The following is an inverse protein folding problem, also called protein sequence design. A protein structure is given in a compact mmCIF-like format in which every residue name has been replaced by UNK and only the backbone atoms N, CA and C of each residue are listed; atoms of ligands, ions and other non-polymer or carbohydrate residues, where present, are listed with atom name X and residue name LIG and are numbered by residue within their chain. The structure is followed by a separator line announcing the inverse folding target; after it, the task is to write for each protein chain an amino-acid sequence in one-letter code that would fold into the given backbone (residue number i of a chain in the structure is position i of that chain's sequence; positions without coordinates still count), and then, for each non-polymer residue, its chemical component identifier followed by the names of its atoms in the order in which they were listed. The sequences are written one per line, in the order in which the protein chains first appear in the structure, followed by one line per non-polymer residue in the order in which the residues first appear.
data_IF_257371917420
#
_entry.id   IF_257371917420
#
_cell.length_a   1.000
_cell.length_b   1.000
_cell.length_c   1.000
_cell.angle_alpha   90.00
_cell.angle_beta   90.00
_cell.angle_gamma   90.00
#
_symmetry.space_group_name_H-M   'P 1'
#
loop_
_entity.id
_entity.type
_entity.pdbx_description
1 polymer ?
#
# COMPACT_ATOMS: atom_id res chain seq x y z
N UNK A 1 9.87 -10.43 6.84
CA UNK A 1 10.42 -12.17 6.85
C UNK A 1 10.92 -12.14 5.19
N UNK A 2 11.59 -12.71 4.59
CA UNK A 2 12.50 -12.86 3.83
C UNK A 2 12.28 -14.58 3.02
N UNK A 3 11.81 -14.78 2.00
CA UNK A 3 11.40 -15.87 1.45
C UNK A 3 12.04 -15.69 -0.04
N UNK A 4 12.94 -17.47 -0.11
CA UNK A 4 13.73 -17.42 -0.89
C UNK A 4 13.39 -18.43 -1.83
N UNK A 5 12.98 -18.55 -3.65
CA UNK A 5 12.73 -19.68 -4.34
C UNK A 5 13.68 -19.68 -5.65
N UNK A 6 14.05 -20.61 -5.83
CA UNK A 6 14.97 -21.33 -6.77
C UNK A 6 14.32 -22.20 -8.17
N UNK A 7 14.92 -22.14 -9.36
CA UNK A 7 14.49 -22.89 -10.00
C UNK A 7 14.96 -24.28 -10.13
N UNK A 8 16.20 -24.47 -9.47
CA UNK A 8 16.80 -25.63 -9.30
C UNK A 8 16.06 -26.66 -8.79
N UNK A 9 16.15 -28.23 -8.98
CA UNK A 9 15.40 -29.45 -8.28
C UNK A 9 16.18 -29.31 -6.94
N UNK A 10 16.31 -28.80 -6.21
CA UNK A 10 16.72 -28.74 -4.76
C UNK A 10 17.11 -27.34 -4.39
N UNK A 11 16.67 -27.48 -2.94
CA UNK A 11 16.54 -26.13 -1.82
C UNK A 11 18.02 -26.10 -1.99
N UNK A 12 18.27 -24.64 -1.84
CA UNK A 12 19.66 -24.33 -1.68
C UNK A 12 19.42 -23.18 -0.29
N UNK A 13 20.51 -23.10 0.14
CA UNK A 13 20.59 -22.48 1.00
C UNK A 13 22.17 -21.31 0.99
N UNK A 14 22.06 -19.86 1.01
CA UNK A 14 23.18 -18.78 0.33
C UNK A 14 22.36 -17.68 1.25
N UNK A 15 23.37 -16.67 1.73
CA UNK A 15 23.47 -15.23 1.93
C UNK A 15 22.02 -14.88 3.02
N UNK A 16 22.06 -16.52 4.08
CA UNK A 16 21.39 -16.68 5.03
C UNK A 16 19.93 -16.88 4.59
N UNK A 17 19.16 -17.14 3.68
CA UNK A 17 18.13 -17.55 2.98
C UNK A 17 17.91 -19.01 2.73
N UNK A 18 16.87 -19.53 2.91
CA UNK A 18 16.51 -21.05 2.31
C UNK A 18 15.74 -20.87 1.39
N UNK A 19 16.71 -20.91 -0.09
CA UNK A 19 15.70 -20.99 -1.37
C UNK A 19 14.86 -22.09 -1.73
N UNK A 20 13.68 -22.21 -1.82
CA UNK A 20 12.90 -23.32 -1.64
C UNK A 20 12.63 -23.79 -3.43
N UNK A 21 13.13 -24.92 -3.92
CA UNK A 21 12.84 -25.23 -4.79
C UNK A 21 11.42 -25.60 -5.30
N UNK A 22 10.42 -25.72 -4.54
CA UNK A 22 8.88 -25.88 -4.49
C UNK A 22 8.15 -24.72 -3.68
N UNK A 23 6.82 -24.06 -4.11
CA UNK A 23 6.50 -24.27 -5.42
C UNK A 23 7.73 -23.46 -6.26
N UNK A 24 7.43 -24.13 -7.68
CA UNK A 24 8.60 -23.30 -8.76
C UNK A 24 7.74 -22.13 -8.93
N UNK A 25 8.52 -21.18 -9.14
CA UNK A 25 8.44 -19.51 -9.27
C UNK A 25 9.45 -19.48 -10.37
N UNK A 26 8.81 -19.17 -12.05
CA UNK A 26 9.46 -18.77 -13.04
C UNK A 26 9.29 -17.36 -13.20
N UNK A 27 10.69 -16.91 -12.90
CA UNK A 27 10.70 -15.32 -13.47
C UNK A 27 10.81 -15.33 -15.11
N UNK A 28 9.57 -14.58 -15.21
CA UNK A 28 10.07 -13.84 -16.52
C UNK A 28 11.02 -13.94 -17.44
N UNK A 29 11.24 -13.53 -18.70
CA UNK A 29 12.68 -12.57 -19.22
C UNK A 29 12.78 -11.20 -18.51
N UNK A 30 13.87 -10.81 -18.33
CA UNK A 30 14.07 -9.45 -17.41
C UNK A 30 14.76 -8.80 -18.80
N UNK A 31 13.65 -7.76 -19.18
CA UNK A 31 13.76 -6.56 -20.04
C UNK A 31 14.56 -5.63 -19.34
N UNK A 32 15.70 -4.80 -20.05
CA UNK A 32 16.22 -3.74 -19.63
C UNK A 32 16.28 -2.51 -20.46
N UNK A 33 15.56 -1.65 -20.39
CA UNK A 33 15.89 -0.49 -21.35
C UNK A 33 16.90 0.72 -21.08
N UNK A 34 17.48 1.02 -22.05
CA UNK A 34 18.52 2.36 -21.67
C UNK A 34 17.37 3.39 -21.71
N UNK A 35 17.19 3.75 -20.73
CA UNK A 35 16.50 5.85 -20.43
C UNK A 35 15.74 5.53 -18.90
N UNK A 36 14.08 6.08 -19.01
CA UNK A 36 13.67 6.22 -17.96
C UNK A 36 12.45 5.65 -17.75
N UNK A 37 12.25 4.51 -18.74
CA UNK A 37 10.82 3.58 -18.84
C UNK A 37 11.28 2.73 -17.96
N UNK A 38 9.89 2.48 -17.41
CA UNK A 38 10.00 1.11 -16.42
C UNK A 38 10.93 0.12 -17.24
N UNK A 39 11.63 -1.11 -16.20
CA UNK A 39 12.09 -2.04 -16.99
C UNK A 39 10.61 -3.22 -16.91
N UNK A 40 10.76 -3.92 -17.82
CA UNK A 40 9.30 -4.82 -17.18
C UNK A 40 10.04 -6.03 -16.95
N UNK A 41 9.32 -7.07 -16.11
CA UNK A 41 9.91 -8.29 -15.49
C UNK A 41 8.68 -8.95 -14.98
N UNK A 42 8.37 -10.12 -14.88
CA UNK A 42 6.85 -10.83 -14.09
C UNK A 42 7.65 -12.08 -13.55
N UNK A 43 6.83 -12.39 -12.54
CA UNK A 43 7.23 -13.15 -11.84
C UNK A 43 5.88 -14.57 -11.37
N UNK A 44 5.83 -15.23 -12.31
CA UNK A 44 4.85 -16.35 -12.03
C UNK A 44 5.02 -17.90 -11.43
N UNK A 45 4.16 -17.87 -10.53
CA UNK A 45 4.14 -18.97 -9.17
C UNK A 45 3.09 -19.67 -9.55
N UNK A 46 3.37 -21.11 -8.37
CA UNK A 46 1.58 -21.40 -8.13
C UNK A 46 1.31 -20.74 -6.20
N UNK A 47 0.40 -20.94 -6.60
CA UNK A 47 -0.45 -20.38 -4.85
C UNK A 47 -0.76 -21.45 -3.79
N UNK A 48 -0.34 -22.76 -4.30
CA UNK A 48 -0.55 -24.31 -3.30
C UNK A 48 0.82 -23.90 -2.52
N UNK A 49 1.55 -23.11 -2.15
CA UNK A 49 2.65 -23.75 -0.94
C UNK A 49 2.06 -22.94 0.13
N UNK A 50 2.37 -23.33 1.25
CA UNK A 50 2.60 -23.41 2.31
C UNK A 50 3.29 -21.15 2.83
N UNK A 51 4.28 -20.78 1.58
CA UNK A 51 4.60 -19.67 1.75
C UNK A 51 3.86 -18.77 1.51
N UNK A 52 3.43 -18.96 0.33
CA UNK A 52 2.51 -18.01 -0.28
C UNK A 52 0.93 -18.94 -0.72
N UNK A 53 -0.44 -17.65 0.25
CA UNK A 53 -1.41 -18.01 0.34
C UNK A 53 -2.22 -17.11 -0.53
N UNK A 54 -3.73 -17.54 -0.88
CA UNK A 54 -4.17 -16.64 -1.88
C UNK A 54 -4.97 -15.78 -0.88
N UNK A 55 -5.21 -15.91 0.42
CA UNK A 55 -6.00 -15.06 1.15
C UNK A 55 -4.86 -13.62 1.66
N UNK A 56 -3.26 -13.65 1.70
CA UNK A 56 -2.26 -12.73 1.61
C UNK A 56 -2.12 -12.12 0.11
N UNK A 57 -2.44 -12.61 -0.74
CA UNK A 57 -1.90 -12.04 -2.14
C UNK A 57 -3.67 -10.83 -2.43
N UNK A 58 -4.30 -11.79 -1.95
CA UNK A 58 -6.07 -10.42 -1.71
C UNK A 58 -5.74 -9.58 -0.75
N UNK A 59 -5.40 -9.70 0.22
CA UNK A 59 -4.71 -8.85 1.25
C UNK A 59 -4.36 -8.05 0.87
N UNK A 60 -2.87 -8.01 -0.14
CA UNK A 60 -2.33 -7.22 -0.23
C UNK A 60 -0.72 -7.01 1.08
N UNK A 61 -0.56 -8.17 1.14
CA UNK A 61 0.57 -8.62 2.13
C UNK A 61 1.92 -8.39 1.50
N UNK A 62 1.93 -8.58 0.33
CA UNK A 62 2.95 -8.47 -0.72
C UNK A 62 3.40 -7.02 -1.61
N UNK A 63 2.13 -6.27 -1.11
CA UNK A 63 1.77 -5.07 -2.20
C UNK A 63 3.59 -4.33 -1.87
N UNK A 64 4.28 -4.01 -3.02
CA UNK A 64 5.44 -3.04 -2.78
C UNK A 64 6.76 -3.42 -2.23
N UNK A 65 6.16 -5.20 -1.81
CA UNK A 65 7.48 -6.25 -0.99
C UNK A 65 8.53 -5.93 -2.38
N UNK A 66 10.00 -5.96 -1.58
CA UNK A 66 10.96 -5.82 -2.57
C UNK A 66 11.53 -7.01 -2.87
N UNK A 67 11.62 -7.25 -4.52
CA UNK A 67 12.11 -8.61 -5.06
C UNK A 67 13.51 -8.35 -5.85
N UNK A 68 13.94 -9.56 -5.60
CA UNK A 68 15.35 -9.66 -6.26
C UNK A 68 15.54 -11.00 -7.24
N UNK A 69 15.88 -10.54 -8.33
CA UNK A 69 16.19 -12.01 -8.54
C UNK A 69 17.19 -12.20 -9.64
N UNK A 70 18.20 -13.31 -9.62
CA UNK A 70 19.27 -13.77 -9.96
C UNK A 70 19.37 -15.20 -10.73
N UNK A 71 21.38 -14.42 -10.80
CA UNK A 71 21.28 -16.87 -10.96
C UNK A 71 22.37 -16.80 -9.57
N UNK A 72 22.68 -18.36 -9.34
CA UNK A 72 23.39 -18.72 -8.74
C UNK A 72 24.34 -19.88 -9.19
N UNK A 73 25.33 -20.48 -8.81
CA UNK A 73 25.87 -21.52 -8.93
C UNK A 73 25.74 -22.58 -8.11
N UNK A 74 24.96 -23.18 -8.69
CA UNK A 74 24.55 -24.26 -7.29
C UNK A 74 25.46 -24.46 -7.00
N UNK A 75 26.55 -25.14 -7.41
CA UNK A 75 27.89 -25.89 -6.49
C UNK A 75 28.70 -24.74 -5.45
N UNK A 76 29.56 -23.85 -6.27
CA UNK A 76 29.98 -22.71 -5.28
C UNK A 76 29.46 -21.93 -4.66
N UNK A 77 27.78 -21.85 -5.00
CA UNK A 77 27.09 -20.67 -4.48
C UNK A 77 27.23 -19.31 -4.42
N UNK A 78 28.19 -19.31 -5.56
CA UNK A 78 28.23 -17.71 -5.86
C UNK A 78 26.74 -16.83 -6.65
N UNK A 79 26.54 -15.83 -6.04
CA UNK A 79 25.36 -15.51 -6.61
C UNK A 79 26.07 -14.40 -7.82
N UNK A 80 24.66 -13.86 -8.48
CA UNK A 80 25.03 -12.56 -9.53
C UNK A 80 23.15 -12.13 -8.96
N UNK A 81 22.79 -10.38 -8.93
CA UNK A 81 21.82 -10.47 -8.87
C UNK A 81 21.64 -9.45 -10.09
N UNK A 82 20.49 -10.06 -10.93
CA UNK A 82 20.15 -9.83 -12.91
C UNK A 82 18.97 -8.40 -12.72
N UNK A 83 18.33 -8.55 -11.10
CA UNK A 83 16.87 -7.68 -11.43
C UNK A 83 17.02 -7.30 -10.15
N UNK A 84 16.35 -6.29 -9.59
CA UNK A 84 15.83 -5.23 -7.91
C UNK A 84 14.87 -4.60 -8.17
N UNK A 85 14.00 -4.99 -7.44
CA UNK A 85 12.60 -3.79 -7.66
C UNK A 85 11.49 -4.12 -6.56
N UNK A 86 10.08 -3.91 -7.00
CA UNK A 86 8.75 -4.27 -5.96
C UNK A 86 8.27 -4.79 -6.73
N UNK A 87 7.19 -5.48 -5.89
CA UNK A 87 5.87 -6.20 -6.77
C UNK A 87 5.15 -4.95 -6.87
N UNK A 88 4.43 -4.80 -8.14
CA UNK A 88 3.40 -3.87 -8.29
C UNK A 88 2.13 -4.81 -8.57
N UNK A 89 1.38 -4.86 -9.58
CA UNK A 89 0.02 -5.85 -9.99
C UNK A 89 0.34 -7.19 -9.25
N UNK A 90 -0.61 -7.64 -8.87
CA UNK A 90 -1.02 -9.39 -8.73
C UNK A 90 -2.15 -9.37 -9.19
N UNK A 91 -1.84 -10.29 -10.31
CA UNK A 91 -3.04 -11.66 -10.86
C UNK A 91 -3.25 -12.81 -10.09
N UNK A 92 -4.33 -12.94 -10.53
CA UNK A 92 -4.44 -14.26 -9.69
C UNK A 92 -5.59 -15.02 -11.03
N UNK A 93 -5.19 -16.33 -11.78
CA UNK A 93 -5.98 -17.44 -12.48
C UNK A 93 -5.71 -18.90 -12.21
N UNK A 94 -6.67 -19.77 -11.78
CA UNK A 94 -6.72 -21.10 -12.20
C UNK A 94 -5.71 -21.59 -10.71
N UNK A 95 -5.64 -20.98 -10.04
CA UNK A 95 -4.73 -21.42 -9.06
C UNK A 95 -2.91 -21.09 -8.98
N UNK A 96 -2.71 -20.20 -9.90
CA UNK A 96 -1.68 -19.38 -10.18
C UNK A 96 -2.14 -18.08 -10.06
N UNK A 97 -0.75 -17.34 -9.53
CA UNK A 97 -0.44 -16.04 -9.75
C UNK A 97 0.68 -15.79 -10.69
N UNK A 98 0.46 -14.39 -10.91
CA UNK A 98 1.52 -13.66 -11.50
C UNK A 98 1.72 -12.60 -11.07
N UNK A 99 2.97 -11.82 -10.82
CA UNK A 99 3.18 -11.28 -10.35
C UNK A 99 3.96 -9.87 -11.19
N UNK A 100 3.69 -8.97 -11.10
CA UNK A 100 4.88 -7.68 -12.16
C UNK A 100 5.13 -7.38 -11.49
N UNK A 101 6.72 -7.09 -11.55
CA UNK A 101 7.61 -6.67 -11.07
C UNK A 101 7.92 -5.22 -11.55
N UNK A 102 8.37 -4.37 -10.72
CA UNK A 102 8.44 -2.74 -10.81
C UNK A 102 9.98 -2.28 -10.51
N UNK A 103 10.60 -2.18 -11.25
CA UNK A 103 12.20 -1.83 -11.21
C UNK A 103 11.98 -0.55 -10.30
N UNK A 104 13.54 -0.13 -9.63
CA UNK A 104 13.93 1.28 -9.03
C UNK A 104 13.08 2.46 -10.07
N UNK A 105 13.62 2.16 -11.40
CA UNK A 105 12.91 3.36 -12.60
C UNK A 105 11.45 4.10 -12.21
N UNK A 106 11.02 2.65 -11.71
CA UNK A 106 9.55 3.48 -12.01
C UNK A 106 9.21 4.35 -10.42
N UNK A 107 10.08 4.07 -9.50
CA UNK A 107 9.93 5.59 -8.72
C UNK A 107 10.83 6.96 -8.68
N UNK A 108 11.28 6.79 -9.86
CA UNK A 108 12.15 7.72 -10.56
C UNK A 108 10.88 8.53 -11.63
N UNK A 109 9.92 7.87 -11.81
CA UNK A 109 8.59 8.71 -12.70
C UNK A 109 7.37 9.09 -12.31
N UNK A 110 8.04 9.92 -11.48
CA UNK A 110 7.48 10.94 -10.44
C UNK A 110 6.99 12.21 -10.89
N UNK A 111 6.62 13.04 -11.54
CA UNK A 111 6.44 14.72 -12.01
C UNK A 111 7.09 15.12 -10.16
N UNK A 112 8.44 15.79 -10.32
CA UNK A 112 8.85 16.50 -9.32
C UNK A 112 8.92 17.97 -8.80
N UNK A 113 7.69 18.53 -9.76
CA UNK A 113 6.52 20.18 -9.98
C UNK A 113 5.60 19.55 -9.29
N UNK A 114 5.44 19.99 -8.14
CA UNK A 114 3.58 20.23 -7.45
C UNK A 114 3.41 21.25 -7.94
N UNK A 115 1.77 20.33 -8.55
CA UNK A 115 0.58 20.96 -9.16
C UNK A 115 0.53 22.16 -8.41
N UNK A 116 -0.33 23.03 -8.71
CA UNK A 116 -1.19 24.13 -7.87
C UNK A 116 -2.61 23.52 -7.40
N UNK A 117 -3.48 23.24 -6.05
CA UNK A 117 -4.34 22.71 -5.91
C UNK A 117 -5.12 23.47 -5.00
N UNK A 118 -6.57 23.41 -4.55
CA UNK A 118 -6.51 24.20 -3.77
C UNK A 118 -6.99 23.07 -2.08
N UNK A 119 -6.15 21.83 -2.17
CA UNK A 119 -6.54 21.24 -1.54
C UNK A 119 -5.02 21.00 -0.69
N UNK A 120 -4.37 20.51 0.52
CA UNK A 120 -2.99 20.68 0.90
C UNK A 120 -2.77 19.00 0.12
N UNK A 121 -1.43 19.36 -0.12
CA UNK A 121 -0.39 18.05 -1.04
C UNK A 121 0.11 17.40 0.65
N UNK A 122 0.47 17.91 1.51
CA UNK A 122 1.05 16.92 2.53
C UNK A 122 0.27 15.81 3.06
N UNK A 123 0.95 15.10 2.93
CA UNK A 123 0.64 13.66 4.10
C UNK A 123 0.26 14.33 5.43
N UNK A 124 -0.52 13.76 6.08
CA UNK A 124 -1.82 13.85 7.04
C UNK A 124 -0.44 13.25 8.36
N UNK A 125 -0.63 14.10 9.26
CA UNK A 125 0.77 13.86 10.00
C UNK A 125 1.98 13.45 9.43
N UNK A 126 2.34 13.65 8.51
CA UNK A 126 3.66 13.71 7.91
C UNK A 126 4.62 14.91 8.47
N UNK A 127 5.67 15.09 7.63
CA UNK A 127 6.62 16.03 7.91
C UNK A 127 6.31 17.19 7.49
N UNK A 128 5.25 17.81 6.67
CA UNK A 128 5.14 18.86 6.04
C UNK A 128 3.77 19.83 6.73
N UNK A 129 2.97 18.09 7.34
CA UNK A 129 2.00 18.91 7.72
C UNK A 129 2.14 18.49 9.14
N UNK A 130 3.55 18.24 10.14
CA UNK A 130 4.16 18.39 11.14
C UNK A 130 2.76 18.63 12.61
N UNK A 131 1.78 17.35 12.59
CA UNK A 131 1.10 17.04 13.49
C UNK A 131 1.72 16.02 13.99
N UNK A 132 1.50 15.87 15.35
CA UNK A 132 2.29 14.96 16.50
C UNK A 132 1.02 13.40 15.83
N UNK A 133 1.70 12.38 15.03
CA UNK A 133 1.08 10.89 14.86
C UNK A 133 -0.02 10.24 16.01
N UNK A 134 1.12 10.37 17.12
CA UNK A 134 0.33 10.04 18.37
C UNK A 134 -0.96 10.78 19.13
N UNK A 135 -0.90 11.65 18.90
CA UNK A 135 -2.33 12.58 19.15
C UNK A 135 -3.58 12.62 18.66
N UNK A 136 -3.26 11.78 16.81
CA UNK A 136 -4.14 11.42 16.08
C UNK A 136 -4.47 10.11 16.12
N UNK A 137 -3.79 9.16 16.81
CA UNK A 137 -3.88 7.84 16.81
C UNK A 137 -4.81 7.30 18.30
N UNK A 138 -5.70 6.65 17.92
CA UNK A 138 -6.81 5.42 19.04
C UNK A 138 -6.42 4.14 18.74
N UNK A 139 -5.91 3.54 20.06
CA UNK A 139 -5.95 2.16 19.80
C UNK A 139 -7.55 1.80 20.18
N UNK A 140 -8.61 0.44 19.68
CA UNK A 140 -9.51 -0.02 20.20
C UNK A 140 -9.73 -1.21 19.59
N UNK A 141 -10.64 -2.13 19.72
CA UNK A 141 -11.05 -3.53 19.60
C UNK A 141 -11.78 -3.49 18.47
N UNK A 142 -12.48 -5.01 17.57
CA UNK A 142 -13.10 -5.10 16.60
C UNK A 142 -14.09 -5.07 17.41
N UNK A 143 -15.48 -4.38 17.06
CA UNK A 143 -16.85 -5.14 17.51
C UNK A 143 -17.68 -6.29 16.77
N UNK A 144 -17.43 -5.63 15.89
CA UNK A 144 -17.83 -6.64 14.45
C UNK A 144 -17.29 -6.05 13.11
N UNK A 145 -17.65 -7.45 12.40
CA UNK A 145 -17.31 -7.19 10.75
C UNK A 145 -17.79 -7.78 9.76
N UNK A 146 -18.12 -6.61 8.92
CA UNK A 146 -19.10 -7.16 7.62
C UNK A 146 -18.11 -7.22 5.93
N UNK A 147 -17.82 -8.35 5.84
CA UNK A 147 -16.72 -8.72 4.69
C UNK A 147 -17.47 -7.77 3.27
N UNK A 148 -18.82 -8.35 3.28
CA UNK A 148 -19.75 -8.41 2.10
C UNK A 148 -19.80 -6.28 2.14
N UNK A 149 -19.97 -5.55 2.70
CA UNK A 149 -19.73 -4.15 3.08
C UNK A 149 -18.18 -3.97 3.15
N UNK A 150 -17.19 -4.52 2.89
CA UNK A 150 -15.65 -4.41 3.41
C UNK A 150 -16.00 -2.94 4.70
N UNK A 151 -16.19 -3.53 5.62
CA UNK A 151 -17.01 -2.58 6.62
C UNK A 151 -16.57 -3.12 8.24
N UNK A 152 -16.18 -2.51 9.68
CA UNK A 152 -15.82 -3.17 10.71
C UNK A 152 -16.49 -1.89 11.53
N UNK A 153 -16.92 -2.44 12.47
CA UNK A 153 -17.44 -1.99 13.98
C UNK A 153 -16.32 -1.81 15.15
N UNK A 154 -15.75 -0.69 15.69
CA UNK A 154 -15.13 -0.99 17.19
C UNK A 154 -15.78 -0.54 17.68
N UNK A 155 -14.95 -0.47 19.15
CA UNK A 155 -15.65 0.19 20.19
C UNK A 155 -15.22 1.31 20.60
N UNK A 156 -15.00 1.85 19.83
CA UNK A 156 -14.94 3.83 19.36
C UNK A 156 -16.28 4.03 19.27
N UNK A 157 -17.34 5.07 20.22
CA UNK A 157 -18.35 5.00 19.66
C UNK A 157 -18.64 6.30 18.94
N UNK A 158 -17.72 7.28 18.83
CA UNK A 158 -17.26 7.68 17.28
C UNK A 158 -16.61 7.65 16.40
N UNK A 159 -17.40 7.73 15.05
CA UNK A 159 -16.42 7.47 13.91
C UNK A 159 -15.93 8.55 13.33
N UNK A 160 -17.07 9.94 13.61
CA UNK A 160 -17.02 11.00 12.76
C UNK A 160 -15.79 11.06 12.62
N UNK A 161 -14.59 11.10 13.16
CA UNK A 161 -13.19 11.92 13.35
C UNK A 161 -12.48 11.39 12.03
N UNK A 162 -12.64 10.06 11.54
CA UNK A 162 -11.86 9.08 10.75
C UNK A 162 -12.35 9.24 9.22
N UNK A 163 -13.25 9.47 9.18
CA UNK A 163 -13.33 9.69 7.59
C UNK A 163 -12.18 9.73 7.11
N UNK A 164 -11.57 9.29 5.61
CA UNK A 164 -10.02 9.56 5.22
C UNK A 164 -9.34 9.38 5.82
N UNK A 165 -9.26 8.53 7.30
CA UNK A 165 -8.63 8.02 8.29
C UNK A 165 -7.69 6.93 7.65
N UNK A 166 -7.17 6.14 8.55
CA UNK A 166 -6.40 4.37 7.91
C UNK A 166 -6.69 3.62 9.42
N UNK A 167 -6.99 2.72 9.20
CA UNK A 167 -7.05 1.42 10.16
C UNK A 167 -5.94 0.56 10.08
N UNK A 168 -5.26 0.40 10.99
CA UNK A 168 -4.10 -0.58 11.31
C UNK A 168 -4.22 -1.92 11.88
N UNK A 169 -4.31 -2.63 11.66
CA UNK A 169 -4.57 -4.08 12.25
C UNK A 169 -3.30 -4.48 13.14
N UNK A 170 -3.58 -5.03 14.47
CA UNK A 170 -2.52 -4.96 15.53
C UNK A 170 -2.11 -6.69 15.23
N UNK A 171 -3.39 -7.12 15.49
CA UNK A 171 -3.19 -8.73 15.44
C UNK A 171 -4.43 -9.18 14.72
N UNK A 172 -4.40 -10.60 14.64
CA UNK A 172 -5.63 -11.16 13.85
C UNK A 172 -5.26 -11.78 12.04
N UNK A 173 -6.10 -12.18 11.75
CA UNK A 173 -5.54 -12.82 10.50
C UNK A 173 -5.31 -11.41 9.32
N UNK A 174 -5.45 -10.08 9.28
CA UNK A 174 -4.96 -9.07 9.20
C UNK A 174 -3.68 -8.39 9.87
N UNK A 175 -3.48 -8.95 10.74
CA UNK A 175 -2.01 -8.58 11.81
C UNK A 175 -0.93 -7.59 10.66
N UNK A 176 -1.04 -6.35 10.71
CA UNK A 176 0.49 -5.49 9.54
C UNK A 176 -0.18 -4.96 8.91
N UNK A 177 -1.22 -5.55 8.46
CA UNK A 177 -2.14 -4.69 7.54
C UNK A 177 -2.77 -3.10 7.90
N UNK A 178 -2.82 -2.13 6.47
CA UNK A 178 -3.53 -0.92 6.96
C UNK A 178 -4.38 -0.86 5.91
N UNK A 179 -5.58 -0.48 5.93
CA UNK A 179 -6.52 0.40 5.04
C UNK A 179 -6.66 1.54 5.26
N UNK A 180 -7.46 2.08 4.22
CA UNK A 180 -8.00 3.40 3.85
C UNK A 180 -9.49 3.41 4.50
N UNK A 181 -9.71 4.44 5.35
CA UNK A 181 -11.16 4.58 5.59
C UNK A 181 -12.05 5.45 4.76
N UNK A 182 -12.85 4.79 3.66
CA UNK A 182 -13.18 5.93 2.59
C UNK A 182 -14.57 6.47 3.00
N UNK A 183 -15.22 5.81 4.19
CA UNK A 183 -16.79 6.43 4.70
C UNK A 183 -16.65 5.90 6.17
N UNK A 184 -17.61 6.52 7.16
CA UNK A 184 -17.80 6.57 8.45
C UNK A 184 -18.94 6.42 8.64
N UNK A 185 -20.02 5.87 9.39
CA UNK A 185 -21.48 5.89 9.76
C UNK A 185 -21.25 5.31 11.51
N UNK A 186 -22.43 5.48 12.18
CA UNK A 186 -22.83 4.80 13.00
C UNK A 186 -22.86 3.30 13.41
N UNK A 187 -22.69 2.90 12.46
CA UNK A 187 -22.70 1.03 12.25
C UNK A 187 -20.95 0.69 11.96
N UNK A 188 -20.36 1.95 11.57
CA UNK A 188 -18.80 1.38 11.70
C UNK A 188 -18.27 2.20 10.11
N UNK A 189 -17.40 1.57 9.93
CA UNK A 189 -15.53 1.93 9.20
C UNK A 189 -15.97 1.44 8.13
N UNK A 190 -16.34 1.86 6.53
CA UNK A 190 -15.94 1.27 5.42
C UNK A 190 -14.51 1.03 5.21
N UNK A 191 -13.75 0.41 4.80
CA UNK A 191 -12.44 0.61 4.14
C UNK A 191 -12.18 0.47 2.79
N UNK A 192 -11.15 0.36 2.08
CA UNK A 192 -10.79 1.03 0.37
C UNK A 192 -10.66 -0.62 0.01
N UNK A 193 -10.13 -1.74 1.59
CA UNK A 193 -9.64 -3.11 0.62
C UNK A 193 -10.49 -4.75 1.65
N UNK A 194 -10.81 -5.53 0.88
CA UNK A 194 -11.46 -6.21 1.35
C UNK A 194 -11.29 -6.58 2.87
N UNK A 195 -12.09 -6.72 3.39
CA UNK A 195 -11.96 -7.39 5.04
C UNK A 195 -12.15 -8.64 5.18
N UNK A 196 -10.65 -9.48 6.13
CA UNK A 196 -10.96 -11.03 5.66
C UNK A 196 -12.15 -11.32 6.37
N UNK A 197 -13.07 -12.16 5.80
CA UNK A 197 -13.86 -13.40 6.68
C UNK A 197 -13.65 -14.09 7.95
N UNK A 198 -12.43 -14.53 8.16
CA UNK A 198 -11.77 -14.88 9.41
C UNK A 198 -11.41 -13.71 10.05
N UNK A 199 -11.78 -12.62 10.16
CA UNK A 199 -11.23 -11.34 11.37
C UNK A 199 -12.10 -11.69 12.26
N UNK A 200 -11.67 -12.00 13.54
CA UNK A 200 -12.36 -12.19 14.82
C UNK A 200 -12.49 -10.79 15.55
N UNK A 201 -14.09 -10.77 16.20
CA UNK A 201 -14.00 -9.75 17.05
C UNK A 201 -13.29 -10.22 17.95
N UNK A 202 -12.97 -8.86 18.76
CA UNK A 202 -12.42 -8.40 19.86
C UNK A 202 -10.60 -7.98 19.03
N UNK A 203 -10.11 -8.61 17.75
CA UNK A 203 -8.71 -8.10 17.38
C UNK A 203 -8.73 -6.79 17.32
N UNK A 204 -7.11 -6.39 17.68
CA UNK A 204 -6.68 -5.28 18.33
C UNK A 204 -6.63 -4.45 16.86
N UNK A 205 -7.11 -2.91 17.09
CA UNK A 205 -6.88 -1.95 15.27
C UNK A 205 -6.18 -0.49 16.65
N UNK A 206 -5.53 0.06 15.51
CA UNK A 206 -4.75 1.65 15.88
C UNK A 206 -5.84 1.81 14.47
N UNK A 207 -6.23 3.53 14.84
CA UNK A 207 -7.09 4.20 14.17
C UNK A 207 -6.41 5.07 13.80
N UNK A 208 -6.08 5.80 12.73
CA UNK A 208 -5.63 7.32 12.37
C UNK A 208 -6.82 8.00 12.38
N UNK A 209 -7.06 9.30 12.48
CA UNK A 209 -7.83 10.18 12.03
C UNK A 209 -7.71 10.49 10.66
N UNK A 210 -8.98 11.32 10.54
CA UNK A 210 -8.41 11.03 8.95
C UNK A 210 -8.28 13.05 8.35
N UNK A 211 -8.22 13.55 7.07
CA UNK A 211 -7.99 15.04 6.99
C UNK A 211 -8.24 14.92 5.18
N UNK A 212 -9.13 15.93 5.34
CA UNK A 212 -10.27 16.07 4.00
C UNK A 212 -8.82 16.98 2.95
N UNK A 213 -8.26 17.67 4.00
CA UNK A 213 -7.15 18.05 2.83
C UNK A 213 -7.71 19.62 2.63
N UNK A 214 -9.13 20.07 3.26
CA UNK A 214 -9.76 21.40 3.30
C UNK A 214 -8.62 22.13 4.18
N UNK A 215 -8.86 23.46 3.76
CA UNK A 215 -7.96 24.51 4.96
C UNK A 215 -9.32 24.97 5.98
N UNK A 216 -10.58 24.59 5.33
CA UNK A 216 -11.30 24.55 6.47
C UNK A 216 -11.04 23.54 7.58
N UNK A 217 -10.67 22.65 7.33
CA UNK A 217 -10.80 21.68 8.47
C UNK A 217 -9.22 21.76 9.17
N UNK A 218 -8.45 21.73 8.27
CA UNK A 218 -6.75 22.28 8.69
C UNK A 218 -6.90 23.39 9.81
N UNK A 219 -7.90 24.97 9.95
CA UNK A 219 -7.80 25.30 10.81
C UNK A 219 -8.97 25.27 11.90
N UNK A 220 -9.92 24.69 11.52
CA UNK A 220 -10.85 24.76 12.76
C UNK A 220 -10.79 23.12 13.52
N UNK A 221 -10.41 21.99 12.86
CA UNK A 221 -10.25 20.89 13.26
C UNK A 221 -9.11 21.04 14.23
N UNK A 222 -7.92 21.33 13.41
CA UNK A 222 -6.22 20.69 13.93
C UNK A 222 -5.12 22.24 14.22
N UNK A 223 -6.34 22.95 13.91
CA UNK A 223 -5.01 24.71 14.24
C UNK A 223 -4.43 24.50 13.74
N UNK A 224 -3.91 24.03 12.36
CA UNK A 224 -2.59 23.38 11.83
C UNK A 224 -2.56 24.69 10.31
N UNK A 225 -3.54 25.52 10.08
CA UNK A 225 -3.13 26.18 8.89
C UNK A 225 -2.15 26.67 8.63
N UNK A 226 -0.78 27.42 9.52
CA UNK A 226 0.79 27.32 8.91
C UNK A 226 1.10 26.52 8.45
N UNK A 227 1.21 24.82 8.20
CA UNK A 227 1.45 24.05 7.90
C UNK A 227 0.92 23.24 6.55
N UNK A 228 -0.26 24.13 6.37
CA UNK A 228 -1.42 23.99 4.91
C UNK A 228 -0.48 24.51 3.77
N UNK A 229 -0.34 22.73 2.99
CA UNK A 229 0.57 22.73 1.34
C UNK A 229 -0.83 23.11 0.56
N UNK A 230 -1.36 23.91 0.35
CA UNK A 230 -1.92 24.09 -0.63
C UNK A 230 -2.58 25.61 -0.91
N UNK A 231 -3.01 25.84 -2.48
CA UNK A 231 -3.87 27.45 -2.64
C UNK A 231 -5.33 27.62 -2.93
N UNK A 232 -5.37 27.54 -0.98
CA UNK A 232 -7.28 27.78 -1.27
C UNK A 232 -7.69 28.22 -1.94
N UNK A 233 -6.91 29.86 -2.58
CA UNK A 233 -7.99 30.79 -2.90
C UNK A 233 -7.62 30.61 -4.57
N UNK A 234 -7.28 29.78 -4.99
CA UNK A 234 -7.20 29.38 -6.36
C UNK A 234 -8.41 29.74 -7.07
N UNK A 235 -8.64 31.10 -8.13
CA UNK A 235 -9.93 30.98 -8.76
C UNK A 235 -10.01 29.76 -9.57
N UNK A 236 -11.58 29.39 -9.31
CA UNK A 236 -11.95 28.10 -10.08
C UNK A 236 -12.14 28.75 -11.77
N UNK A 237 -11.99 27.43 -12.41
CA UNK A 237 -12.06 27.42 -13.30
C UNK A 237 -13.72 28.79 -14.39
N UNK A 238 -14.28 28.47 -13.75
CA UNK A 238 -15.38 29.46 -14.44
C UNK A 238 -14.62 31.05 -14.06
N UNK A 239 -13.56 31.25 -13.18
CA UNK A 239 -13.19 32.75 -13.35
C UNK A 239 -12.08 32.62 -14.66
N UNK A 240 -11.48 31.69 -14.92
CA UNK A 240 -10.49 31.71 -15.84
C UNK A 240 -11.09 31.92 -17.47
N UNK A 241 -12.57 31.56 -17.32
CA UNK A 241 -13.53 31.48 -18.51
C UNK A 241 -14.34 33.00 -18.60
N UNK A 242 -14.12 33.63 -17.86
CA UNK A 242 -14.41 35.32 -17.29
C UNK A 242 -13.58 36.31 -18.24
N UNK A 243 -12.16 35.65 -18.23
CA UNK A 243 -11.12 36.69 -18.63
C UNK A 243 -11.18 36.72 -19.78
N UNK A 244 -11.39 38.42 -20.70
CA UNK A 244 -11.16 38.11 -21.84
C UNK A 244 -10.05 37.65 -22.77
N UNK A 245 -10.25 36.94 -23.89
CA UNK A 245 -9.31 36.87 -24.31
C UNK A 245 -7.99 38.11 -25.18
N UNK A 246 -7.47 38.77 -25.14
CA UNK A 246 -6.66 39.40 -25.93
C UNK A 246 -6.90 39.92 -27.05
N UNK A 247 -7.63 40.53 -27.71
CA UNK A 247 -7.90 40.66 -29.55
C UNK A 247 -6.39 40.97 -29.78
#
# INVERSE_FOLDING_TARGET
MTLGFTTHDRDLLFDGVLHRAAPGMLPSAIRKTIGFSDDESEVEGAISHAAIREEDLVAGRYDGARVESGIVDWQSLETATLHGGSIGSVSQEGGKFAAQLRSAKADLDVDPVPLSSPTCRASFCGPECALNPLDHETRTTIRSVDPDANRIATEEADHSGYSFGTVTFLDGTMAGLSARIIATSQVGLTLDRPVDPALATGARVKLREGCDKTIATCTGRFDNACNFRGEPFLPGNDMLAQYPMPR
#
